data_IF_269384665029
#
_entry.id   IF_269384665029
#
_cell.length_a   1.000
_cell.length_b   1.000
_cell.length_c   1.000
_cell.angle_alpha   90.00
_cell.angle_beta   90.00
_cell.angle_gamma   90.00
#
_symmetry.space_group_name_H-M   'P 1'
#
loop_
_entity.id
_entity.type
_entity.pdbx_description
1 polymer ?
#
# COMPACT_ATOMS: atom_id res chain seq x y z
N UNK A 1 -7.40 21.10 -29.02
CA UNK A 1 -7.43 19.71 -28.37
C UNK A 1 -6.87 18.10 -29.14
N UNK A 2 -6.09 18.95 -29.93
CA UNK A 2 -5.09 18.03 -31.08
C UNK A 2 -3.56 18.14 -31.17
N UNK A 3 -3.08 18.36 -30.12
CA UNK A 3 -1.93 18.23 -29.42
C UNK A 3 -1.75 17.33 -28.30
N UNK A 4 -2.10 16.49 -27.34
CA UNK A 4 -2.23 15.48 -26.70
C UNK A 4 -2.40 14.02 -27.19
N UNK A 5 -2.45 14.16 -28.15
CA UNK A 5 -2.86 12.77 -29.12
C UNK A 5 -1.24 12.38 -29.76
N UNK A 6 -0.22 13.43 -30.26
CA UNK A 6 0.67 12.90 -31.04
C UNK A 6 1.33 11.83 -30.26
N UNK A 7 1.99 12.45 -28.78
CA UNK A 7 2.71 11.30 -28.70
C UNK A 7 1.89 9.84 -28.02
N UNK A 8 0.89 9.71 -28.00
CA UNK A 8 -0.14 8.65 -28.01
C UNK A 8 0.19 7.20 -28.82
N UNK A 9 0.29 8.12 -30.31
CA UNK A 9 0.45 7.23 -31.66
C UNK A 9 2.02 6.21 -31.48
N UNK A 10 2.75 6.64 -30.80
CA UNK A 10 4.04 5.86 -30.50
C UNK A 10 3.87 4.85 -29.47
N UNK A 11 2.86 5.07 -28.96
CA UNK A 11 2.56 3.89 -27.93
C UNK A 11 1.79 2.97 -28.09
N UNK A 12 0.81 3.23 -29.30
CA UNK A 12 0.39 2.38 -30.30
C UNK A 12 1.07 1.07 -30.65
N UNK A 13 1.98 1.67 -31.15
CA UNK A 13 3.23 1.18 -32.37
C UNK A 13 4.19 0.06 -31.15
N UNK A 14 4.19 0.64 -29.81
CA UNK A 14 5.05 0.09 -29.05
C UNK A 14 4.33 -1.47 -28.18
N UNK A 15 3.32 -1.46 -27.94
CA UNK A 15 2.16 -1.65 -26.97
C UNK A 15 1.24 -1.93 -28.16
N UNK A 16 0.73 -2.81 -28.29
CA UNK A 16 -0.44 -3.91 -29.07
C UNK A 16 -1.45 -3.18 -28.44
N UNK A 17 -1.74 -2.02 -28.70
CA UNK A 17 -2.71 -0.72 -27.44
C UNK A 17 -4.44 -0.67 -28.58
N UNK A 18 -5.42 -1.11 -28.45
CA UNK A 18 -6.25 -0.39 -29.69
C UNK A 18 -6.57 0.88 -29.01
N UNK A 19 -7.42 1.38 -30.29
CA UNK A 19 -7.34 2.94 -30.50
C UNK A 19 -8.79 3.21 -29.39
N UNK A 20 -8.15 4.14 -28.22
CA UNK A 20 -8.88 4.50 -27.21
C UNK A 20 -8.73 3.70 -25.86
N UNK A 21 -8.00 2.63 -25.94
CA UNK A 21 -7.14 2.13 -24.30
C UNK A 21 -6.18 2.82 -23.80
N UNK A 22 -5.25 3.87 -24.47
CA UNK A 22 -4.20 4.55 -24.82
C UNK A 22 -4.57 5.12 -22.78
N UNK A 23 -5.81 5.82 -23.52
CA UNK A 23 -6.04 6.74 -21.83
C UNK A 23 -6.28 5.84 -20.64
N UNK A 24 -6.76 4.70 -21.01
CA UNK A 24 -6.87 4.16 -19.07
C UNK A 24 -5.64 3.51 -19.08
N UNK A 25 -4.76 3.03 -20.13
CA UNK A 25 -3.31 2.54 -19.93
C UNK A 25 -3.07 3.60 -19.37
N UNK A 26 -2.59 5.02 -19.18
CA UNK A 26 -2.23 5.91 -18.80
C UNK A 26 -2.23 6.13 -17.22
N UNK A 27 -3.50 6.38 -17.16
CA UNK A 27 -4.21 6.28 -15.93
C UNK A 27 -3.64 4.58 -14.67
N UNK A 28 -4.00 3.93 -15.49
CA UNK A 28 -3.36 2.48 -14.94
C UNK A 28 -2.01 2.57 -14.29
N UNK A 29 -1.06 2.83 -15.61
CA UNK A 29 -0.04 3.47 -14.92
C UNK A 29 0.45 4.23 -14.14
N UNK A 30 -0.28 5.57 -14.36
CA UNK A 30 0.73 6.94 -13.33
C UNK A 30 -0.02 5.83 -11.73
N UNK A 31 -1.53 5.59 -11.46
CA UNK A 31 -1.90 4.78 -10.39
C UNK A 31 -1.06 4.01 -9.56
N UNK A 32 -0.88 2.79 -10.79
CA UNK A 32 0.67 1.74 -10.20
C UNK A 32 1.78 2.44 -9.92
N UNK A 33 2.21 3.36 -10.59
CA UNK A 33 3.41 4.21 -10.22
C UNK A 33 3.60 4.53 -9.13
N UNK A 34 2.39 5.66 -8.28
CA UNK A 34 1.79 6.02 -7.10
C UNK A 34 2.16 5.10 -6.05
N UNK A 35 1.22 4.22 -6.65
CA UNK A 35 1.36 3.10 -5.08
C UNK A 35 2.53 2.54 -4.88
N UNK A 36 3.39 1.69 -6.24
CA UNK A 36 4.89 1.47 -5.83
C UNK A 36 5.61 2.71 -4.76
N UNK A 37 5.44 3.64 -5.63
CA UNK A 37 6.68 4.90 -5.07
C UNK A 37 5.81 4.96 -3.29
N UNK A 38 4.97 5.23 -3.16
CA UNK A 38 4.13 5.24 -1.76
C UNK A 38 4.80 4.02 -1.19
N UNK A 39 4.86 2.87 -1.25
CA UNK A 39 5.28 1.72 -0.74
C UNK A 39 7.24 1.86 -0.62
N UNK A 40 7.76 2.66 -1.99
CA UNK A 40 9.11 2.39 -1.60
C UNK A 40 9.45 3.78 -0.35
N UNK A 41 8.79 4.50 -0.37
CA UNK A 41 8.98 5.61 0.74
C UNK A 41 9.00 4.88 1.96
N UNK A 42 7.75 4.07 1.87
CA UNK A 42 7.16 3.35 3.30
C UNK A 42 7.92 2.14 3.61
N UNK A 43 8.96 2.13 2.95
CA UNK A 43 10.00 0.56 3.11
C UNK A 43 10.79 1.03 4.09
N UNK A 44 11.79 1.62 3.28
CA UNK A 44 13.00 2.66 5.16
C UNK A 44 12.28 2.48 6.44
N UNK A 45 11.11 3.53 5.69
CA UNK A 45 10.13 3.79 7.29
C UNK A 45 10.27 2.68 8.54
N UNK A 46 9.66 1.50 7.64
CA UNK A 46 9.56 0.67 8.45
C UNK A 46 10.39 -0.17 8.63
N UNK A 47 11.68 0.15 7.97
CA UNK A 47 12.82 -1.02 8.33
C UNK A 47 13.68 0.00 9.66
N UNK A 48 13.79 1.08 9.13
CA UNK A 48 14.27 2.09 10.81
C UNK A 48 13.63 2.42 11.93
N UNK A 49 12.19 2.08 11.82
CA UNK A 49 11.14 1.55 13.09
C UNK A 49 11.17 0.28 13.24
N UNK A 50 11.79 -0.44 13.30
CA UNK A 50 11.99 -1.66 13.38
C UNK A 50 13.27 -2.23 14.29
N UNK A 51 14.36 -1.14 13.68
CA UNK A 51 15.64 -1.34 14.53
C UNK A 51 15.53 -0.06 15.54
N UNK A 52 14.90 0.65 15.60
CA UNK A 52 14.59 2.14 16.70
C UNK A 52 13.46 1.23 17.72
N UNK A 53 13.08 -0.14 17.43
CA UNK A 53 12.04 -0.78 18.10
C UNK A 53 13.13 -1.82 19.27
N UNK A 54 14.21 -1.88 18.96
CA UNK A 54 15.69 -2.77 19.63
C UNK A 54 15.95 -3.76 18.75
N UNK A 55 17.27 -3.75 18.39
CA UNK A 55 17.66 -4.71 17.16
C UNK A 55 17.48 -6.15 17.73
N UNK A 56 17.44 -6.18 18.98
CA UNK A 56 17.33 -7.70 19.81
C UNK A 56 15.85 -8.28 19.64
N UNK A 57 14.77 -7.37 19.10
CA UNK A 57 13.47 -7.82 19.17
C UNK A 57 12.74 -7.69 17.74
N UNK A 58 13.87 -7.67 16.77
CA UNK A 58 13.26 -7.92 15.19
C UNK A 58 13.22 -9.10 14.86
N UNK A 59 13.71 -10.67 15.73
CA UNK A 59 13.25 -11.69 14.79
C UNK A 59 11.92 -11.80 16.17
N UNK A 60 11.57 -11.31 17.01
CA UNK A 60 10.00 -10.96 17.57
C UNK A 60 9.22 -10.40 16.48
N UNK A 61 9.30 -9.24 15.93
CA UNK A 61 8.43 -8.58 14.84
C UNK A 61 8.49 -9.10 13.59
N UNK A 62 9.11 -9.64 13.00
CA UNK A 62 9.01 -10.67 12.58
C UNK A 62 8.10 -12.13 12.27
N UNK A 63 8.30 -12.60 13.52
CA UNK A 63 7.72 -13.66 14.14
C UNK A 63 5.82 -13.57 13.92
N UNK A 64 5.84 -11.92 14.65
CA UNK A 64 4.47 -11.63 14.58
C UNK A 64 4.00 -10.65 13.52
N UNK A 65 4.36 -10.71 12.66
CA UNK A 65 4.11 -9.84 11.47
C UNK A 65 3.62 -11.39 10.67
N UNK A 66 4.37 -12.03 10.50
CA UNK A 66 3.99 -13.93 9.89
C UNK A 66 2.92 -14.27 10.64
N UNK A 67 2.65 -14.46 11.89
CA UNK A 67 1.44 -14.64 12.38
C UNK A 67 -0.06 -13.80 12.21
N UNK A 68 0.17 -11.99 12.08
CA UNK A 68 -0.68 -11.29 11.80
C UNK A 68 -0.97 -11.26 10.37
N UNK A 69 -0.03 -11.77 9.24
CA UNK A 69 -0.43 -12.17 8.02
C UNK A 69 -1.21 -13.16 8.15
N UNK A 70 -0.78 -14.21 8.39
CA UNK A 70 -1.48 -15.59 8.60
C UNK A 70 -3.17 -15.41 8.61
N UNK A 71 -3.21 -14.64 9.60
CA UNK A 71 -4.59 -14.36 10.39
C UNK A 71 -5.26 -13.31 9.59
N UNK A 72 -4.79 -12.02 8.31
CA UNK A 72 -5.18 -11.44 7.56
C UNK A 72 -5.71 -11.40 6.41
N UNK A 73 -5.08 -12.54 6.01
CA UNK A 73 -5.27 -12.92 4.31
C UNK A 73 -6.79 -13.81 4.72
N UNK A 74 -7.50 -14.58 5.52
CA UNK A 74 -8.35 -14.92 5.09
C UNK A 74 -9.53 -14.23 5.74
N UNK A 75 -9.36 -13.52 6.59
CA UNK A 75 -10.11 -11.97 7.06
C UNK A 75 -10.41 -10.92 5.99
N UNK A 76 -9.39 -10.99 4.68
CA UNK A 76 -8.98 -9.91 3.60
C UNK A 76 -10.30 -10.95 2.49
N UNK A 77 -9.93 -12.43 2.49
CA UNK A 77 -10.64 -12.98 1.77
C UNK A 77 -12.15 -13.48 1.85
N UNK A 78 -12.38 -13.15 3.15
CA UNK A 78 -13.99 -13.18 4.14
C UNK A 78 -14.48 -11.83 3.45
N UNK A 79 -13.62 -10.31 3.48
CA UNK A 79 -14.22 -9.55 3.38
C UNK A 79 -14.48 -8.85 1.83
N UNK A 80 -13.20 -9.08 0.92
CA UNK A 80 -13.67 -9.13 -0.23
C UNK A 80 -14.72 -10.47 -0.83
N UNK A 81 -14.95 -11.51 -0.75
CA UNK A 81 -16.17 -12.28 -0.86
C UNK A 81 -17.64 -12.04 -0.18
N UNK A 82 -17.45 -10.55 0.68
CA UNK A 82 -18.65 -10.53 1.24
C UNK A 82 -19.44 -8.82 0.66
N UNK A 83 -17.99 -7.98 0.22
CA UNK A 83 -18.76 -6.50 -0.22
C UNK A 83 -17.87 -6.77 -2.06
N UNK A 84 -19.23 -5.73 -2.45
CA UNK A 84 -19.09 -5.08 -4.04
C UNK A 84 -17.53 -4.36 -3.91
N UNK A 85 -17.16 -4.77 -5.20
CA UNK A 85 -15.60 -4.14 -5.88
C UNK A 85 -15.87 -2.66 -5.48
N UNK A 86 -16.79 -2.17 -6.27
CA UNK A 86 -17.08 -0.51 -5.72
C UNK A 86 -17.35 0.22 -4.20
N UNK A 87 -17.65 -0.71 -3.29
CA UNK A 87 -17.60 -0.13 -2.23
C UNK A 87 -16.25 -0.56 -1.50
N UNK A 88 -15.75 -1.77 -1.55
CA UNK A 88 -14.40 -2.25 -1.06
C UNK A 88 -13.21 -1.48 -0.95
N UNK A 89 -12.91 -0.97 -2.21
CA UNK A 89 -11.71 -0.33 -2.55
C UNK A 89 -11.49 1.13 -1.89
N UNK A 90 -12.60 1.68 -2.04
CA UNK A 90 -12.65 3.12 -1.28
C UNK A 90 -12.56 3.06 0.28
N UNK A 91 -13.07 2.10 0.93
CA UNK A 91 -13.37 1.62 2.22
C UNK A 91 -11.86 1.11 2.64
N UNK A 92 -11.18 0.66 1.73
CA UNK A 92 -9.55 0.23 2.21
C UNK A 92 -8.81 1.59 1.94
N UNK A 93 -9.24 2.35 1.18
CA UNK A 93 -8.16 3.23 0.93
C UNK A 93 -8.22 4.21 2.23
N UNK A 94 -9.78 4.55 2.32
CA UNK A 94 -10.13 5.21 3.68
C UNK A 94 -9.48 4.79 5.06
N UNK A 95 -9.70 3.44 5.33
CA UNK A 95 -9.14 2.86 6.34
C UNK A 95 -7.78 2.77 6.67
N UNK A 96 -6.61 2.74 5.38
CA UNK A 96 -5.52 2.61 5.57
C UNK A 96 -4.91 4.76 5.64
N UNK A 97 -5.94 5.24 5.22
CA UNK A 97 -5.29 6.74 4.84
C UNK A 97 -6.00 7.43 6.74
N UNK A 98 -7.06 6.76 7.08
CA UNK A 98 -7.50 7.07 8.54
C UNK A 98 -6.06 5.79 9.41
N UNK A 99 -5.58 5.07 9.33
CA UNK A 99 -4.55 4.62 10.02
C UNK A 99 -2.93 5.37 9.90
N UNK A 100 -2.51 5.60 9.25
CA UNK A 100 -1.70 6.69 8.19
C UNK A 100 -1.31 7.81 8.99
N UNK A 101 -2.45 8.45 9.44
CA UNK A 101 -3.04 9.83 10.06
C UNK A 101 -2.68 9.47 11.49
N UNK A 102 -3.45 8.08 12.01
CA UNK A 102 -3.40 8.21 13.72
C UNK A 102 -1.66 7.88 13.88
N UNK A 103 -0.95 7.08 13.15
CA UNK A 103 0.14 6.62 13.40
C UNK A 103 1.29 7.92 13.36
N UNK A 104 0.81 9.29 12.43
CA UNK A 104 1.59 10.23 12.18
C UNK A 104 1.24 11.05 13.20
N UNK A 105 0.25 11.15 13.98
CA UNK A 105 -0.43 11.73 15.29
C UNK A 105 0.12 11.32 16.54
N UNK A 106 0.41 9.80 16.20
CA UNK A 106 1.07 9.05 17.71
C UNK A 106 2.36 9.18 17.72
N UNK A 107 3.08 9.17 16.83
CA UNK A 107 4.45 9.66 16.38
C UNK A 107 4.68 11.06 17.05
N UNK A 108 3.88 12.22 16.42
CA UNK A 108 4.23 13.71 16.75
C UNK A 108 3.70 13.85 18.48
N UNK A 109 3.10 13.20 18.43
CA UNK A 109 2.78 13.34 20.69
C UNK A 109 3.75 12.59 21.24
N UNK A 110 4.61 11.70 20.75
CA UNK A 110 5.56 11.37 21.33
C UNK A 110 5.04 10.04 22.62
N UNK A 111 3.78 9.62 22.02
CA UNK A 111 3.29 8.46 23.03
C UNK A 111 3.89 7.00 22.41
N UNK A 112 4.58 6.92 23.80
CA UNK A 112 5.82 5.42 23.43
C UNK A 112 5.72 5.05 22.74
N UNK A 113 6.93 5.96 21.86
CA UNK A 113 7.49 5.36 20.66
C UNK A 113 7.98 4.21 20.67
N UNK A 114 8.22 3.33 20.97
CA UNK A 114 8.91 1.80 21.32
C UNK A 114 7.92 1.05 20.93
N UNK A 115 6.55 1.30 21.05
CA UNK A 115 5.50 0.14 21.21
C UNK A 115 4.79 1.06 19.88
N UNK A 116 4.83 2.30 19.33
CA UNK A 116 4.13 2.28 18.24
C UNK A 116 5.04 2.12 17.03
N UNK A 117 6.52 2.27 17.30
CA UNK A 117 7.44 1.59 16.23
C UNK A 117 7.07 0.13 16.00
N UNK A 118 7.12 -0.76 16.87
CA UNK A 118 6.60 -2.30 16.77
C UNK A 118 5.60 -2.31 16.06
N UNK A 119 4.33 -1.72 16.58
CA UNK A 119 2.96 -1.87 15.87
C UNK A 119 3.25 -1.24 14.37
N UNK A 120 3.32 -0.40 14.07
CA UNK A 120 3.83 0.26 12.87
C UNK A 120 4.35 -0.51 11.86
N UNK A 121 5.47 -1.23 12.32
CA UNK A 121 6.47 -2.10 11.80
C UNK A 121 5.46 -3.14 11.05
N UNK A 122 4.68 -4.09 11.84
CA UNK A 122 3.83 -4.88 11.35
C UNK A 122 2.79 -4.35 10.70
N UNK A 123 1.78 -3.26 10.89
CA UNK A 123 1.05 -2.66 10.18
C UNK A 123 1.13 -2.64 9.08
N UNK A 124 2.83 -1.81 8.55
CA UNK A 124 3.17 -1.40 7.63
C UNK A 124 3.28 -2.59 6.47
N UNK A 125 3.86 -3.75 7.52
CA UNK A 125 3.86 -4.93 6.35
C UNK A 125 2.23 -5.59 5.71
N UNK A 126 1.46 -5.50 6.89
CA UNK A 126 0.44 -5.99 6.10
C UNK A 126 -0.51 -4.97 5.35
N UNK A 127 -0.23 -3.38 5.28
CA UNK A 127 -0.86 -3.07 4.06
C UNK A 127 0.02 -3.14 3.04
N UNK A 128 1.05 -3.48 3.02
CA UNK A 128 1.86 -4.25 1.71
C UNK A 128 1.25 -5.51 0.99
N UNK A 129 0.83 -6.13 1.87
CA UNK A 129 0.36 -7.31 1.41
C UNK A 129 -1.36 -6.80 0.58
N UNK A 130 -2.18 -5.72 1.52
CA UNK A 130 -3.59 -5.79 0.63
C UNK A 130 -3.47 -4.55 -0.23
N UNK A 131 -2.12 -3.71 -0.25
CA UNK A 131 -2.31 -2.50 -1.32
C UNK A 131 -1.80 -3.46 -2.67
N UNK A 132 -1.44 -4.53 -2.85
CA UNK A 132 -0.76 -5.07 -3.90
C UNK A 132 -1.78 -6.38 -4.35
N UNK A 133 -2.51 -6.83 -2.89
CA UNK A 133 -3.49 -8.04 -3.43
C UNK A 133 -4.92 -7.30 -3.61
N UNK A 134 -4.87 -6.24 -3.90
CA UNK A 134 -6.39 -5.28 -4.02
C UNK A 134 -6.36 -4.90 -6.15
N UNK A 135 -5.14 -5.28 -6.17
CA UNK A 135 -4.69 -5.05 -7.55
C UNK A 135 -4.89 -6.96 -8.43
#
# INVERSE_FOLDING_TARGET
MASVVAPLRWLEKVVAVRPGEARALCWSFAYFFCLLAGYYILRPLRDEMGVAGGVRNLQWLFTATFFVMLAAVPVFGAVVARLPRRRFIPLVYHFFVANIAIFWLLLTFDVGKLYVARIFFVWISVFNLFAVSVF
#
